data_IF_484412376010
#
_entry.id   IF_484412376010
#
_cell.length_a   1.000
_cell.length_b   1.000
_cell.length_c   1.000
_cell.angle_alpha   90.00
_cell.angle_beta   90.00
_cell.angle_gamma   90.00
#
_symmetry.space_group_name_H-M   'P 1'
#
loop_
_entity.id
_entity.type
_entity.pdbx_description
1 polymer ?
#
# COMPACT_ATOMS: atom_id res chain seq x y z
N UNK A 1 -9.68 10.65 -2.71
CA UNK A 1 -9.14 9.04 -2.37
C UNK A 1 -7.42 9.03 -1.72
N UNK A 2 -7.18 8.66 -1.00
CA UNK A 2 -5.91 8.50 -0.32
C UNK A 2 -5.42 7.06 -0.33
N UNK A 3 -4.12 6.56 -0.97
CA UNK A 3 -3.44 5.61 -0.68
C UNK A 3 -2.49 5.31 0.64
N UNK A 4 -3.43 4.67 1.78
CA UNK A 4 -2.28 3.97 2.58
C UNK A 4 -1.21 3.29 1.73
N UNK A 5 0.39 3.34 2.89
CA UNK A 5 0.61 2.99 2.14
C UNK A 5 2.05 2.19 3.48
N UNK A 6 2.40 1.02 3.62
CA UNK A 6 2.90 0.75 4.70
C UNK A 6 4.17 1.26 5.11
N UNK A 7 5.02 1.80 6.35
CA UNK A 7 5.97 2.09 6.53
C UNK A 7 7.16 1.24 6.08
N UNK A 8 6.86 -0.02 6.15
CA UNK A 8 7.62 -1.47 5.74
C UNK A 8 8.11 -1.25 4.01
N UNK A 9 7.00 -0.77 3.43
CA UNK A 9 7.37 -0.60 1.90
C UNK A 9 8.31 0.27 1.25
N UNK A 10 9.36 -0.17 0.35
CA UNK A 10 10.12 1.02 -0.51
C UNK A 10 9.93 2.40 -0.65
N UNK A 11 10.85 3.16 -0.59
CA UNK A 11 10.24 4.57 -0.49
C UNK A 11 9.87 5.23 -2.02
N UNK A 12 10.81 4.28 -2.79
CA UNK A 12 10.68 4.27 -4.16
C UNK A 12 8.98 3.74 -4.82
N UNK A 13 8.35 3.32 -3.91
CA UNK A 13 6.88 3.26 -4.37
C UNK A 13 6.18 4.12 -4.22
N UNK A 14 6.10 5.17 -2.71
CA UNK A 14 5.41 5.98 -2.60
C UNK A 14 5.89 6.96 -3.61
N UNK A 15 7.14 7.55 -3.72
CA UNK A 15 7.38 8.38 -4.87
C UNK A 15 6.79 8.54 -5.95
N UNK A 16 6.55 7.19 -6.63
CA UNK A 16 5.93 7.08 -7.84
C UNK A 16 4.41 6.94 -7.64
N UNK A 17 3.95 6.83 -6.54
CA UNK A 17 2.47 6.60 -6.30
C UNK A 17 1.96 8.44 -6.52
N UNK A 18 2.69 8.76 -5.09
CA UNK A 18 2.10 10.22 -5.19
C UNK A 18 2.13 10.87 -6.09
N UNK A 19 2.73 10.59 -7.61
CA UNK A 19 2.43 11.26 -8.67
C UNK A 19 1.30 11.64 -9.32
N UNK A 20 0.43 10.76 -8.55
CA UNK A 20 -1.02 10.28 -9.24
C UNK A 20 -1.96 10.76 -8.26
N UNK A 21 -1.75 10.20 -7.03
CA UNK A 21 -2.70 10.04 -6.13
C UNK A 21 -2.10 10.72 -4.81
N UNK A 22 -2.66 11.73 -3.80
CA UNK A 22 -2.40 11.55 -2.39
C UNK A 22 -1.74 10.46 -1.59
N UNK A 23 -0.76 10.05 -1.25
CA UNK A 23 -0.10 9.28 -0.32
C UNK A 23 -0.06 9.57 0.69
N UNK A 24 -0.21 8.32 1.97
CA UNK A 24 0.32 8.84 3.77
C UNK A 24 0.95 7.31 3.92
N UNK A 25 2.16 7.60 4.67
CA UNK A 25 2.82 6.38 4.68
C UNK A 25 2.27 5.98 6.45
N UNK A 26 2.18 4.75 7.00
CA UNK A 26 1.81 4.80 8.47
C UNK A 26 2.07 3.38 8.58
N UNK A 27 2.66 2.86 9.72
CA UNK A 27 2.47 1.20 9.66
C UNK A 27 1.20 0.66 9.77
N UNK A 28 0.92 -0.41 8.41
CA UNK A 28 -0.24 -0.99 8.18
C UNK A 28 -0.56 -1.86 8.61
N UNK A 29 0.77 -3.32 8.55
CA UNK A 29 1.39 -3.86 9.18
C UNK A 29 1.15 -4.49 10.70
N UNK A 30 0.46 -5.40 11.47
CA UNK A 30 0.00 -6.48 10.82
C UNK A 30 -1.33 -6.72 10.95
N UNK A 31 -2.28 -5.52 10.67
CA UNK A 31 -3.67 -5.44 10.93
C UNK A 31 -3.90 -5.37 9.38
N UNK A 32 -3.29 -4.63 8.72
CA UNK A 32 -4.03 -4.33 6.97
C UNK A 32 -2.59 -4.51 5.96
N UNK A 33 -3.40 -4.58 4.52
CA UNK A 33 -1.89 -5.40 3.74
C UNK A 33 -0.95 -4.03 3.53
N UNK A 34 0.03 -4.01 2.67
CA UNK A 34 1.22 -3.41 2.55
C UNK A 34 0.66 -2.07 1.97
N UNK A 35 -0.57 -1.95 0.80
CA UNK A 35 -1.17 -0.53 0.40
C UNK A 35 -2.91 -1.04 0.63
N UNK A 36 -3.47 0.00 1.34
CA UNK A 36 -4.58 0.43 1.31
C UNK A 36 -5.08 1.52 0.91
N UNK A 37 -6.88 1.15 0.12
CA UNK A 37 -7.67 2.83 0.66
C UNK A 37 -9.15 2.26 0.13
N UNK A 38 -10.03 3.43 0.62
CA UNK A 38 -11.30 3.33 0.58
C UNK A 38 -11.69 3.73 -0.43
N UNK A 39 -12.22 2.94 -1.39
CA UNK A 39 -12.81 3.20 -2.83
C UNK A 39 -14.65 4.06 -2.94
N UNK A 40 -14.75 4.74 -3.70
CA UNK A 40 -15.83 5.97 -3.61
C UNK A 40 -16.99 5.06 -3.47
N UNK A 41 -17.09 3.66 -3.61
CA UNK A 41 -18.35 3.00 -3.34
C UNK A 41 -18.08 2.53 -2.02
N UNK A 42 -17.36 2.80 -1.18
CA UNK A 42 -17.45 2.69 0.41
C UNK A 42 -16.54 1.04 0.95
N UNK A 43 -16.12 0.57 -0.35
CA UNK A 43 -15.27 -0.52 -0.97
C UNK A 43 -13.66 -0.45 0.12
N UNK A 44 -13.19 -1.46 0.58
CA UNK A 44 -12.00 -1.22 1.20
C UNK A 44 -11.28 -2.17 0.43
N UNK A 45 -10.23 -1.72 -0.30
CA UNK A 45 -9.34 -2.36 -1.11
C UNK A 45 -7.80 -2.61 -0.16
N UNK A 46 -7.68 -3.59 -0.33
CA UNK A 46 -6.01 -3.99 -0.06
C UNK A 46 -4.99 -4.64 -0.97
N UNK A 47 -3.81 -4.51 -1.04
CA UNK A 47 -2.84 -4.72 -1.84
C UNK A 47 -1.70 -5.21 -0.90
N UNK A 48 -1.41 -6.56 -1.32
CA UNK A 48 -0.15 -7.31 -0.62
C UNK A 48 0.97 -7.32 -1.77
N UNK A 49 1.80 -6.23 -0.96
CA UNK A 49 3.08 -7.04 -2.33
C UNK A 49 4.06 -7.88 -2.07
N UNK A 50 4.20 -9.45 -2.36
CA UNK A 50 5.23 -9.91 -2.40
C UNK A 50 6.47 -10.32 -3.31
N UNK A 51 8.13 -10.13 -3.08
CA UNK A 51 8.63 -10.31 -3.87
C UNK A 51 8.80 -12.09 -4.49
N UNK A 52 9.23 -12.20 -5.53
CA UNK A 52 8.98 -13.43 -6.25
C UNK A 52 9.74 -14.65 -5.26
N UNK A 53 10.96 -13.83 -4.87
CA UNK A 53 11.96 -15.33 -3.69
C UNK A 53 10.88 -15.17 -2.76
N UNK A 54 10.23 -14.18 -1.88
CA UNK A 54 8.96 -14.53 -0.94
C UNK A 54 7.91 -15.85 -1.29
N UNK A 55 7.55 -15.29 -2.29
CA UNK A 55 6.41 -16.59 -2.92
C UNK A 55 6.98 -18.26 -3.34
N UNK A 56 8.06 -18.06 -3.46
CA UNK A 56 8.86 -19.36 -3.90
C UNK A 56 9.50 -20.18 -2.82
N UNK A 57 9.93 -18.90 -1.90
CA UNK A 57 10.38 -20.07 -0.56
C UNK A 57 8.97 -20.46 0.29
#
# INVERSE_FOLDING_TARGET
MTILVDSHEPELIEALIKQVVPTHRLALNPKYADYMWVAVDGHRIQIERKQIGEILS
#
